data_IF_915371676787
#
_entry.id   IF_915371676787
#
_cell.length_a   1.000
_cell.length_b   1.000
_cell.length_c   1.000
_cell.angle_alpha   90.00
_cell.angle_beta   90.00
_cell.angle_gamma   90.00
#
_symmetry.space_group_name_H-M   'P 1'
#
loop_
_entity.id
_entity.type
_entity.pdbx_description
1 polymer ?
#
# COMPACT_ATOMS: atom_id res chain seq x y z
N UNK A 1 25.19 -2.22 -4.32
CA UNK A 1 25.46 -1.46 -5.90
C UNK A 1 24.13 -1.07 -5.95
N UNK A 2 23.13 -0.39 -5.47
CA UNK A 2 21.86 -0.09 -5.81
C UNK A 2 21.30 0.65 -7.37
N UNK A 3 20.68 -0.23 -8.01
CA UNK A 3 19.78 -0.15 -9.30
C UNK A 3 19.47 1.38 -9.31
N UNK A 4 20.11 1.97 -10.49
CA UNK A 4 18.97 3.31 -10.70
C UNK A 4 17.62 2.76 -11.21
N UNK A 5 16.74 3.04 -10.79
CA UNK A 5 15.30 3.05 -11.52
C UNK A 5 15.18 4.25 -12.30
N UNK A 6 15.18 4.24 -13.50
CA UNK A 6 15.01 5.12 -14.64
C UNK A 6 14.15 5.77 -14.34
N UNK A 7 14.33 6.89 -14.70
CA UNK A 7 12.95 8.09 -14.34
C UNK A 7 11.59 7.71 -15.44
N UNK A 8 11.42 6.85 -16.01
CA UNK A 8 10.22 6.25 -16.71
C UNK A 8 9.66 5.09 -16.48
N UNK A 9 10.18 4.66 -14.94
CA UNK A 9 9.39 3.34 -14.04
C UNK A 9 9.40 2.12 -14.82
N UNK A 10 10.43 2.24 -16.04
CA UNK A 10 10.44 0.75 -16.85
C UNK A 10 11.21 0.27 -16.20
N UNK A 11 11.57 -0.98 -15.43
CA UNK A 11 12.16 -1.79 -14.82
C UNK A 11 13.58 -2.17 -16.37
N UNK A 12 14.96 -2.09 -16.17
CA UNK A 12 15.47 -2.70 -16.98
C UNK A 12 15.37 -4.05 -17.52
N UNK A 13 15.59 -4.01 -18.41
CA UNK A 13 14.89 -6.04 -19.40
C UNK A 13 15.31 -6.95 -17.91
N UNK A 14 16.31 -6.79 -17.56
CA UNK A 14 16.95 -8.22 -16.73
C UNK A 14 16.40 -8.37 -14.61
N UNK A 15 15.38 -7.66 -14.67
CA UNK A 15 14.66 -8.15 -13.70
C UNK A 15 13.57 -9.49 -14.14
N UNK A 16 14.09 -10.55 -13.02
CA UNK A 16 13.54 -11.89 -13.61
C UNK A 16 12.27 -11.78 -13.19
N UNK A 17 11.27 -12.88 -14.27
CA UNK A 17 10.09 -13.09 -13.71
C UNK A 17 10.33 -14.02 -12.94
N UNK A 18 8.83 -14.15 -12.00
CA UNK A 18 9.13 -14.71 -11.11
C UNK A 18 7.46 -15.05 -10.70
N UNK A 19 7.54 -16.48 -11.13
CA UNK A 19 6.03 -17.59 -10.93
C UNK A 19 5.54 -17.12 -9.13
N UNK A 20 4.17 -16.38 -9.09
CA UNK A 20 3.33 -16.28 -8.29
C UNK A 20 3.58 -17.03 -6.81
N UNK A 21 2.93 -18.17 -7.40
CA UNK A 21 2.88 -19.48 -6.49
C UNK A 21 4.36 -19.70 -5.84
N UNK A 22 5.32 -19.77 -6.60
CA UNK A 22 6.95 -20.11 -6.21
C UNK A 22 7.18 -18.86 -5.16
N UNK A 23 6.56 -17.55 -5.58
CA UNK A 23 7.29 -16.39 -4.42
C UNK A 23 6.61 -16.86 -3.07
N UNK A 24 5.09 -17.15 -3.24
CA UNK A 24 3.53 -17.26 -2.33
C UNK A 24 5.28 -18.36 -0.91
N UNK A 25 5.39 -19.25 -2.06
CA UNK A 25 6.13 -20.85 -1.41
C UNK A 25 7.49 -20.51 -0.55
N UNK A 26 8.14 -19.44 -1.08
CA UNK A 26 9.30 -18.55 -0.17
C UNK A 26 9.30 -17.91 0.61
N UNK A 27 7.72 -17.04 0.73
CA UNK A 27 7.52 -16.36 1.40
C UNK A 27 6.90 -17.24 2.80
N UNK A 28 6.06 -18.14 2.79
CA UNK A 28 5.19 -19.37 3.80
C UNK A 28 6.73 -19.76 4.35
N UNK A 29 7.89 -20.21 4.12
CA UNK A 29 8.98 -20.54 4.67
C UNK A 29 9.66 -19.14 5.48
N UNK A 30 9.30 -18.08 5.94
CA UNK A 30 9.79 -16.66 6.41
C UNK A 30 9.68 -17.42 8.29
N UNK A 31 10.71 -17.66 8.84
CA UNK A 31 10.10 -17.52 10.76
C UNK A 31 9.77 -15.99 10.63
N UNK A 32 10.13 -15.03 10.74
CA UNK A 32 10.13 -13.67 10.99
C UNK A 32 8.51 -13.35 10.77
N UNK A 33 8.43 -14.08 9.58
CA UNK A 33 6.63 -13.76 9.23
C UNK A 33 5.65 -14.80 10.18
N UNK A 34 6.39 -15.70 10.93
CA UNK A 34 5.28 -16.61 11.49
C UNK A 34 5.28 -15.89 12.92
N UNK A 35 6.34 -15.20 13.29
CA UNK A 35 6.88 -14.34 14.31
C UNK A 35 5.97 -13.47 14.72
N UNK A 36 5.81 -13.12 12.92
CA UNK A 36 4.83 -11.68 13.22
C UNK A 36 3.48 -12.32 13.33
N UNK A 37 2.79 -12.99 12.70
CA UNK A 37 1.35 -13.76 12.79
C UNK A 37 1.64 -14.06 14.24
N UNK A 38 2.25 -14.90 14.69
CA UNK A 38 2.01 -14.81 16.66
C UNK A 38 2.11 -13.34 17.40
N UNK A 39 2.50 -12.47 17.18
CA UNK A 39 2.65 -11.77 18.23
C UNK A 39 1.77 -10.57 17.43
N UNK A 40 1.20 -10.34 16.46
CA UNK A 40 0.55 -9.61 16.03
C UNK A 40 -0.70 -9.79 14.83
N UNK A 41 -1.57 -11.11 15.24
CA UNK A 41 -2.46 -11.87 14.51
C UNK A 41 -3.64 -11.12 13.97
N UNK A 42 -3.82 -9.64 14.23
CA UNK A 42 -4.48 -8.82 13.80
C UNK A 42 -4.04 -8.06 12.38
N UNK A 43 -2.70 -7.91 12.21
CA UNK A 43 -1.90 -7.69 10.88
C UNK A 43 -2.55 -8.76 9.92
N UNK A 44 -2.66 -9.91 9.63
CA UNK A 44 -2.82 -10.89 8.53
C UNK A 44 -4.00 -11.46 8.25
N UNK A 45 -5.25 -10.88 8.61
CA UNK A 45 -6.22 -10.73 8.17
C UNK A 45 -6.71 -9.80 7.51
N UNK A 46 -6.08 -8.31 7.64
CA UNK A 46 -6.57 -6.94 7.69
C UNK A 46 -7.55 -6.44 8.15
N UNK A 47 -8.02 -4.84 7.67
CA UNK A 47 -8.90 -4.61 8.65
C UNK A 47 -10.55 -4.95 8.89
N UNK A 48 -10.53 -6.64 8.54
CA UNK A 48 -11.68 -7.29 8.23
C UNK A 48 -12.39 -7.57 9.62
N UNK A 49 -11.77 -6.91 11.08
CA UNK A 49 -11.93 -6.87 12.14
C UNK A 49 -12.56 -5.82 12.61
N UNK A 50 -14.24 -6.02 13.29
CA UNK A 50 -14.62 -4.72 14.14
C UNK A 50 -14.24 -4.01 14.98
N UNK A 51 -13.60 -3.21 15.14
CA UNK A 51 -12.70 -2.02 16.14
C UNK A 51 -11.46 -2.34 15.38
N UNK A 52 -10.71 -2.49 14.54
CA UNK A 52 -9.25 -2.19 13.64
C UNK A 52 -9.49 -1.00 13.31
N UNK A 53 -8.22 -0.18 13.55
CA UNK A 53 -7.76 0.96 13.23
C UNK A 53 -7.09 1.32 12.20
N UNK A 54 -7.43 2.64 11.74
CA UNK A 54 -6.22 2.57 10.40
C UNK A 54 -4.69 3.83 11.12
N UNK A 55 -3.74 3.40 10.40
CA UNK A 55 -2.93 4.83 10.86
C UNK A 55 -2.19 5.07 9.47
N UNK A 56 -2.70 6.12 9.47
CA UNK A 56 -2.56 7.04 8.01
C UNK A 56 -1.08 7.91 7.88
N UNK A 57 -0.70 7.65 6.75
CA UNK A 57 0.56 8.16 6.71
C UNK A 57 0.77 8.83 5.75
N UNK A 58 0.09 8.90 4.42
CA UNK A 58 0.23 9.73 3.03
C UNK A 58 -0.88 10.65 2.80
N UNK A 59 -0.88 11.85 2.14
CA UNK A 59 -1.85 12.44 1.38
C UNK A 59 -0.95 12.83 0.16
N UNK A 60 -1.36 12.31 -0.66
CA UNK A 60 -0.33 12.36 -2.24
C UNK A 60 -0.59 14.23 -2.66
N UNK A 61 0.59 14.69 -2.82
CA UNK A 61 1.38 14.60 -3.79
C UNK A 61 2.90 15.33 -3.29
N UNK A 62 3.80 14.71 -3.78
CA UNK A 62 4.24 13.90 -4.25
C UNK A 62 3.69 12.56 -3.03
N UNK A 63 3.36 11.01 -3.34
CA UNK A 63 2.70 10.15 -2.29
C UNK A 63 3.60 9.45 -1.91
N UNK A 64 5.17 10.07 -2.05
CA UNK A 64 6.37 9.68 -1.51
C UNK A 64 6.90 10.67 0.14
N UNK A 65 5.80 11.28 0.44
CA UNK A 65 6.49 12.34 0.90
C UNK A 65 5.65 12.25 2.60
N UNK A 66 5.94 12.45 3.91
CA UNK A 66 5.34 11.97 4.20
C UNK A 66 4.22 13.40 4.53
N UNK A 67 2.90 13.06 5.63
CA UNK A 67 1.87 14.25 5.71
C UNK A 67 3.08 15.39 6.35
N UNK A 68 2.72 17.04 6.33
CA UNK A 68 3.20 17.84 6.85
C UNK A 68 2.17 18.06 7.99
N UNK A 69 0.87 17.89 7.25
CA UNK A 69 -0.03 18.47 8.05
C UNK A 69 -0.63 17.83 9.75
N UNK A 70 -1.03 18.38 10.32
CA UNK A 70 -0.98 17.96 11.54
C UNK A 70 -2.95 17.30 11.81
N UNK A 71 -3.45 17.91 10.67
CA UNK A 71 -5.03 17.53 10.64
C UNK A 71 -5.37 16.88 9.16
N UNK A 72 -5.54 15.44 8.70
CA UNK A 72 -6.29 15.00 7.69
C UNK A 72 -7.65 16.51 7.51
N UNK A 73 -7.58 16.79 6.49
CA UNK A 73 -8.48 16.92 5.47
C UNK A 73 -9.08 16.30 4.75
N UNK A 74 -10.33 15.98 4.63
CA UNK A 74 -11.19 15.62 3.28
C UNK A 74 -11.39 15.87 2.05
N UNK A 75 -11.19 17.27 2.28
CA UNK A 75 -11.44 18.26 0.95
C UNK A 75 -9.79 17.90 0.35
N UNK A 76 -9.05 17.99 0.94
CA UNK A 76 -7.50 17.72 0.17
C UNK A 76 -7.10 15.78 -0.18
N UNK A 77 -8.82 15.18 -0.15
CA UNK A 77 -8.57 13.67 -0.52
C UNK A 77 -9.05 13.88 -2.51
N UNK A 78 -8.05 13.17 -2.85
CA UNK A 78 -8.33 13.06 -4.74
C UNK A 78 -9.17 11.34 -4.44
N UNK A 79 -10.13 11.40 -4.70
CA UNK A 79 -11.13 10.31 -4.86
C UNK A 79 -10.48 9.70 -6.61
N UNK A 80 -10.19 8.04 -6.26
CA UNK A 80 -9.43 7.64 -7.57
C UNK A 80 -10.38 7.78 -8.86
N UNK A 81 -11.57 7.38 -8.53
CA UNK A 81 -13.10 7.97 -9.40
C UNK A 81 -12.88 9.01 -10.13
N UNK A 82 -12.72 10.26 -9.32
CA UNK A 82 -12.72 11.39 -10.12
C UNK A 82 -11.28 12.12 -10.54
N UNK A 83 -9.92 11.44 -10.02
CA UNK A 83 -9.02 11.41 -11.09
C UNK A 83 -8.68 10.50 -12.07
N UNK A 84 -9.91 9.53 -12.75
CA UNK A 84 -9.46 8.79 -13.50
C UNK A 84 -9.91 9.81 -14.91
N UNK A 85 -10.13 10.75 -14.80
CA UNK A 85 -9.97 11.94 -16.65
C UNK A 85 -8.59 12.35 -16.50
N UNK A 86 -7.59 12.30 -16.01
CA UNK A 86 -6.34 12.57 -15.88
C UNK A 86 -5.72 11.72 -16.89
N UNK A 87 -5.00 11.73 -18.22
CA UNK A 87 -4.48 10.69 -18.92
C UNK A 87 -3.30 10.70 -18.15
N UNK A 88 -2.74 10.98 -17.70
CA UNK A 88 -1.07 10.84 -17.23
C UNK A 88 -0.68 9.50 -17.03
N UNK A 89 0.35 9.09 -17.46
CA UNK A 89 1.06 8.12 -17.65
C UNK A 89 2.28 8.32 -16.24
N UNK A 90 2.13 7.19 -15.81
CA UNK A 90 3.58 6.50 -14.95
C UNK A 90 3.56 7.03 -13.15
N UNK A 91 2.86 6.01 -12.43
CA UNK A 91 3.43 6.56 -10.95
C UNK A 91 2.16 5.33 -9.88
N UNK A 92 2.77 4.93 -9.05
CA UNK A 92 2.06 4.86 -7.63
C UNK A 92 0.76 5.33 -7.95
N UNK A 93 -0.35 5.17 -7.24
CA UNK A 93 -1.89 6.04 -7.33
C UNK A 93 -1.33 7.30 -7.00
N UNK A 94 -1.83 8.12 -8.03
CA UNK A 94 -1.48 9.76 -7.91
C UNK A 94 -2.38 10.29 -7.36
N UNK A 95 -3.63 9.35 -6.92
CA UNK A 95 -5.03 9.66 -6.05
C UNK A 95 -4.80 8.69 -5.22
N UNK A 96 -6.09 8.41 -4.37
CA UNK A 96 -5.74 7.82 -3.14
C UNK A 96 -4.97 7.81 -1.99
N UNK A 97 -5.01 7.28 -0.66
CA UNK A 97 -4.73 7.58 0.53
C UNK A 97 -4.15 6.01 1.09
N UNK A 98 -2.98 6.01 1.68
CA UNK A 98 -2.09 5.18 2.04
C UNK A 98 -2.70 4.95 3.69
N UNK A 99 -2.81 3.86 3.89
CA UNK A 99 -2.79 4.06 5.61
C UNK A 99 -2.48 2.38 5.76
N UNK A 100 -2.12 1.96 7.02
CA UNK A 100 -1.84 0.56 7.53
C UNK A 100 -2.45 0.04 9.08
N UNK A 101 -2.65 -1.25 8.97
CA UNK A 101 -3.53 -1.64 10.44
C UNK A 101 -2.67 -1.28 11.82
N UNK A 102 -3.73 -0.65 12.92
CA UNK A 102 -3.13 -0.19 13.77
C UNK A 102 -4.61 -1.09 14.65
N UNK A 103 -4.10 -0.70 16.23
CA UNK A 103 -4.91 -0.98 17.05
C UNK A 103 -4.88 0.27 18.34
N UNK A 104 -6.08 0.35 19.18
CA UNK A 104 -5.95 0.94 20.21
C UNK A 104 -4.27 1.35 21.26
N UNK A 105 -3.75 -0.36 20.77
CA UNK A 105 -2.55 -0.68 21.72
C UNK A 105 -1.62 -0.65 21.34
N UNK A 106 -1.35 -0.83 19.87
CA UNK A 106 -0.16 -1.13 18.84
C UNK A 106 -0.31 -0.30 17.85
N UNK A 107 0.92 0.74 17.55
CA UNK A 107 0.86 1.12 16.10
C UNK A 107 1.19 0.39 14.99
N UNK A 108 0.86 0.88 14.37
CA UNK A 108 0.91 0.45 12.45
C UNK A 108 2.56 0.24 12.50
N UNK A 109 2.12 -0.99 11.25
CA UNK A 109 3.54 -0.99 10.66
C UNK A 109 4.89 0.74 10.25
N UNK A 110 3.23 1.06 9.52
CA UNK A 110 4.23 2.50 9.01
C UNK A 110 5.11 3.19 10.31
N UNK A 111 4.01 3.59 11.57
CA UNK A 111 5.12 3.90 12.65
C UNK A 111 6.22 3.32 12.81
N UNK A 112 6.31 1.92 12.53
CA UNK A 112 7.83 1.17 13.04
C UNK A 112 8.85 1.70 11.75
N UNK A 113 8.71 1.28 10.41
CA UNK A 113 9.29 1.58 9.65
C UNK A 113 9.94 3.34 10.06
N UNK A 114 8.88 4.01 10.25
CA UNK A 114 9.85 5.36 9.93
C UNK A 114 10.25 5.89 11.38
N UNK A 115 10.38 4.91 12.14
CA UNK A 115 11.12 4.87 13.27
C UNK A 115 12.08 4.20 13.27
N UNK A 116 12.36 3.35 12.38
CA UNK A 116 13.57 2.74 12.02
C UNK A 116 14.33 3.08 11.44
N UNK A 117 14.00 3.54 10.43
CA UNK A 117 14.72 4.75 9.15
C UNK A 117 15.41 5.77 9.93
N UNK A 118 15.20 6.44 10.78
CA UNK A 118 16.07 7.76 11.53
C UNK A 118 15.48 8.75 10.78
N UNK A 119 16.68 9.65 10.51
CA UNK A 119 16.88 10.68 9.38
C UNK A 119 16.98 10.19 8.09
N UNK A 120 16.61 9.78 7.61
CA UNK A 120 16.60 9.00 5.76
C UNK A 120 15.84 10.56 4.76
N UNK A 121 16.77 10.41 4.21
CA UNK A 121 16.48 11.75 3.10
C UNK A 121 15.08 11.61 2.35
N UNK A 122 14.79 10.36 2.41
CA UNK A 122 13.33 9.90 1.58
C UNK A 122 12.01 10.06 2.69
N UNK A 123 12.02 10.52 3.72
CA UNK A 123 11.03 10.62 4.91
C UNK A 123 11.47 11.30 6.10
N UNK A 124 12.23 12.68 5.72
CA UNK A 124 12.47 13.26 6.61
C UNK A 124 11.35 14.63 7.34
N UNK A 125 11.84 14.63 8.71
CA UNK A 125 11.04 15.03 9.81
C UNK A 125 10.60 16.26 9.21
N UNK A 126 9.55 17.09 9.19
CA UNK A 126 8.37 16.46 10.82
C UNK A 126 7.30 15.26 9.97
N UNK A 127 7.01 14.62 10.44
CA UNK A 127 5.72 13.53 9.74
C UNK A 127 4.73 13.51 10.82
N UNK A 128 3.94 13.69 10.24
CA UNK A 128 2.45 12.99 11.17
C UNK A 128 2.00 11.60 10.87
N UNK A 129 0.93 11.05 12.08
CA UNK A 129 0.64 9.70 11.46
C UNK A 129 -1.12 9.49 12.48
N UNK A 130 -1.77 9.68 11.92
CA UNK A 130 -3.25 9.84 12.26
C UNK A 130 -3.96 8.58 12.27
N UNK A 131 -4.69 8.05 13.41
CA UNK A 131 -5.67 7.00 13.56
C UNK A 131 -6.82 7.51 13.01
N UNK A 132 -7.28 6.38 12.07
CA UNK A 132 -8.74 6.87 11.34
C UNK A 132 -9.48 5.39 11.40
N UNK A 133 -10.69 5.46 11.79
CA UNK A 133 -12.03 4.70 11.88
C UNK A 133 -12.47 4.16 10.13
N UNK A 134 -12.53 3.13 9.39
CA UNK A 134 -12.90 2.91 8.32
C UNK A 134 -14.28 2.75 8.73
N UNK A 135 -15.27 3.35 7.84
CA UNK A 135 -16.93 3.48 7.70
C UNK A 135 -17.26 2.00 7.84
N UNK A 136 -18.31 1.22 8.78
CA UNK A 136 -18.46 0.00 8.79
C UNK A 136 -18.96 -0.71 8.04
N UNK A 137 -19.37 -0.36 6.76
CA UNK A 137 -19.91 -0.68 5.61
C UNK A 137 -18.34 -0.21 4.08
N UNK A 138 -17.76 -0.05 4.75
CA UNK A 138 -16.49 0.10 3.69
C UNK A 138 -16.05 -1.51 3.05
N UNK A 139 -15.86 -0.92 1.87
CA UNK A 139 -15.64 -2.57 1.14
C UNK A 139 -14.11 -2.51 1.02
N UNK A 140 -13.44 -3.65 1.19
CA UNK A 140 -11.87 -3.59 1.35
C UNK A 140 -11.27 -5.13 0.38
N UNK A 141 -10.93 -4.93 -0.42
CA UNK A 141 -10.52 -6.34 -1.49
C UNK A 141 -8.99 -6.28 -0.66
N UNK A 142 -9.06 -8.12 -0.20
CA UNK A 142 -7.61 -8.24 0.99
C UNK A 142 -6.99 -8.76 -0.12
N UNK A 143 -5.51 -8.60 -0.02
CA UNK A 143 -4.66 -9.17 -0.82
C UNK A 143 -3.43 -10.09 -0.25
N UNK A 144 -3.67 -11.06 0.42
CA UNK A 144 -2.99 -11.81 1.50
C UNK A 144 -1.65 -12.84 0.43
N UNK A 145 -1.55 -12.57 -0.60
CA UNK A 145 -0.55 -13.28 -1.18
C UNK A 145 0.09 -12.64 -2.94
N UNK A 146 0.96 -13.29 -3.23
CA UNK A 146 1.31 -13.02 -4.86
C UNK A 146 -0.01 -13.34 -5.61
N UNK A 147 0.14 -14.56 -5.75
CA UNK A 147 -1.33 -15.29 -6.53
C UNK A 147 -2.70 -14.70 -6.35
N UNK A 148 -2.83 -13.84 -4.82
CA UNK A 148 -4.19 -12.55 -5.28
C UNK A 148 -3.83 -11.53 -5.71
N UNK A 149 -2.83 -11.16 -5.47
CA UNK A 149 -2.27 -9.66 -6.08
C UNK A 149 -2.43 -9.98 -7.79
N UNK A 150 -1.82 -10.82 -8.30
CA UNK A 150 -1.96 -11.50 -9.57
C UNK A 150 -2.79 -11.58 -10.63
N UNK A 151 -3.85 -12.53 -9.41
CA UNK A 151 -5.15 -12.41 -9.72
C UNK A 151 -6.38 -11.27 -9.67
N UNK A 152 -5.86 -10.04 -8.70
CA UNK A 152 -6.76 -8.95 -9.24
C UNK A 152 -5.90 -7.90 -10.11
N UNK A 153 -4.99 -8.06 -10.45
CA UNK A 153 -4.19 -7.71 -11.44
C UNK A 153 -4.83 -7.65 -12.96
N UNK A 154 -4.70 -9.15 -13.35
CA UNK A 154 -5.41 -9.74 -14.37
C UNK A 154 -6.61 -9.64 -14.50
N UNK A 155 -7.54 -9.65 -13.38
CA UNK A 155 -8.53 -9.53 -13.39
C UNK A 155 -9.36 -7.58 -13.85
N UNK A 156 -8.41 -6.61 -13.06
CA UNK A 156 -8.56 -5.34 -13.65
C UNK A 156 -7.11 -4.50 -14.21
N UNK A 157 -6.86 -4.99 -15.12
CA UNK A 157 -5.38 -4.09 -15.71
C UNK A 157 -5.79 -2.79 -16.89
N UNK A 158 -4.82 -2.27 -16.87
CA UNK A 158 -4.07 -1.99 -18.64
C UNK A 158 -2.91 -1.96 -18.94
N UNK A 159 -2.17 -1.89 -20.01
CA UNK A 159 -1.10 -2.16 -20.55
C UNK A 159 -0.20 -1.05 -21.16
N UNK A 160 0.99 -1.08 -20.29
CA UNK A 160 1.77 0.08 -20.23
C UNK A 160 3.03 -0.83 -20.46
N UNK A 161 4.16 -0.22 -21.96
CA UNK A 161 5.28 -0.73 -22.44
C UNK A 161 5.49 -2.64 -22.17
N UNK A 162 4.18 -3.23 -22.50
CA UNK A 162 3.64 -4.44 -22.25
C UNK A 162 3.57 -5.32 -20.81
N UNK A 163 3.83 -4.45 -20.07
CA UNK A 163 3.45 -4.72 -18.25
C UNK A 163 2.15 -4.46 -18.11
N UNK A 164 1.43 -5.33 -17.26
CA UNK A 164 -0.01 -5.35 -16.80
C UNK A 164 0.27 -4.18 -15.36
N UNK A 165 -0.43 -3.00 -15.09
CA UNK A 165 -0.65 -1.82 -14.03
C UNK A 165 -2.38 -2.38 -14.14
N UNK A 166 -2.27 -2.85 -12.28
CA UNK A 166 -3.65 -2.50 -11.97
C UNK A 166 -4.43 -1.40 -12.40
N UNK A 167 -5.67 -1.69 -12.95
CA UNK A 167 -6.22 -0.40 -13.24
C UNK A 167 -7.36 -0.03 -11.83
N UNK A 168 -6.95 1.00 -11.14
CA UNK A 168 -7.25 1.66 -9.95
C UNK A 168 -9.03 2.14 -9.80
N UNK A 169 -9.05 2.68 -11.05
CA UNK A 169 -10.39 2.81 -11.63
C UNK A 169 -11.61 2.05 -11.59
N UNK A 170 -11.18 0.74 -12.47
CA UNK A 170 -11.46 -0.48 -12.52
C UNK A 170 -11.41 -1.32 -11.13
N UNK A 171 -10.63 -1.02 -10.44
CA UNK A 171 -10.64 -1.58 -8.96
C UNK A 171 -11.63 -1.01 -8.29
N UNK A 172 -11.54 0.27 -8.14
CA UNK A 172 -12.80 1.27 -7.26
C UNK A 172 -13.67 0.80 -7.43
N UNK A 173 -14.71 0.54 -8.43
CA UNK A 173 -15.63 0.08 -9.04
C UNK A 173 -16.67 -0.99 -8.05
N UNK A 174 -15.75 -1.90 -7.58
CA UNK A 174 -15.42 -3.31 -6.73
C UNK A 174 -15.08 -3.04 -5.38
N UNK A 175 -14.49 -2.05 -4.84
CA UNK A 175 -13.82 -2.06 -3.58
C UNK A 175 -13.43 -0.56 -3.20
N UNK A 176 -14.00 -0.10 -2.22
CA UNK A 176 -13.47 1.37 -1.89
C UNK A 176 -11.95 1.31 -1.09
N UNK A 177 -11.37 0.16 -0.86
CA UNK A 177 -10.06 0.36 -0.88
C UNK A 177 -9.32 -0.92 -1.03
N UNK A 178 -7.94 -1.03 -1.13
CA UNK A 178 -7.10 -2.28 -1.37
C UNK A 178 -6.40 -2.54 -0.56
N UNK A 179 -6.29 -3.44 0.91
CA UNK A 179 -5.64 -4.09 1.70
C UNK A 179 -4.39 -4.82 1.36
N UNK A 180 -2.97 -4.88 1.09
CA UNK A 180 -2.11 -5.70 1.40
C UNK A 180 -1.31 -6.41 2.47
N UNK A 181 -1.54 -7.50 2.92
CA UNK A 181 -0.91 -8.16 4.01
C UNK A 181 0.25 -8.22 4.00
N UNK A 182 1.25 -8.84 5.15
CA UNK A 182 2.57 -8.57 5.55
C UNK A 182 3.17 -9.41 4.41
N UNK A 183 2.50 -10.62 4.40
CA UNK A 183 3.09 -11.19 3.50
C UNK A 183 3.00 -11.41 2.22
N UNK A 184 1.70 -10.57 2.02
CA UNK A 184 1.98 -10.40 0.40
C UNK A 184 2.49 -9.20 -0.47
N UNK A 185 2.95 -8.26 1.06
CA UNK A 185 3.94 -7.24 0.71
C UNK A 185 5.46 -8.28 0.49
N UNK A 186 5.77 -8.70 1.13
CA UNK A 186 7.34 -9.87 1.13
C UNK A 186 7.03 -10.53 -0.21
N UNK A 187 5.65 -10.98 -0.84
CA UNK A 187 6.00 -11.67 -2.01
C UNK A 187 5.88 -10.88 -3.21
N UNK A 188 5.39 -9.74 -3.28
CA UNK A 188 5.15 -9.24 -4.51
C UNK A 188 5.91 -7.86 -4.25
N UNK A 189 6.89 -7.20 -3.54
CA UNK A 189 7.64 -6.03 -3.79
C UNK A 189 8.94 -5.85 -3.82
N UNK A 190 8.59 -4.54 -4.96
CA UNK A 190 10.03 -4.86 -6.50
C UNK A 190 9.54 -5.83 -7.23
N UNK A 191 9.24 -7.01 -7.14
CA UNK A 191 9.09 -7.88 -8.03
C UNK A 191 8.26 -7.90 -9.35
N UNK A 192 9.02 -8.54 -10.58
CA UNK A 192 7.96 -9.13 -12.01
C UNK A 192 7.25 -10.02 -11.74
N UNK A 193 5.84 -10.25 -11.62
CA UNK A 193 5.23 -11.49 -11.22
C UNK A 193 4.29 -11.98 -12.94
N UNK A 194 5.01 -12.94 -13.35
CA UNK A 194 4.25 -13.64 -14.55
C UNK A 194 2.87 -13.93 -14.37
N UNK A 195 2.09 -13.67 -15.24
CA UNK A 195 0.54 -13.77 -15.53
C UNK A 195 0.66 -14.44 -16.81
N UNK A 196 -0.49 -15.07 -17.46
CA UNK A 196 -0.74 -15.64 -18.81
C UNK A 196 -1.38 -14.65 -19.73
N UNK A 197 -1.18 -13.57 -19.08
CA UNK A 197 -1.47 -12.23 -20.25
C UNK A 197 -0.68 -11.67 -20.43
N UNK A 198 0.90 -11.93 -19.52
CA UNK A 198 1.95 -11.16 -19.54
C UNK A 198 2.87 -10.55 -17.79
N UNK A 199 3.88 -9.99 -17.85
CA UNK A 199 4.17 -9.61 -16.56
C UNK A 199 3.36 -8.45 -16.10
N UNK A 200 3.51 -8.60 -14.85
CA UNK A 200 2.58 -7.37 -13.58
C UNK A 200 4.40 -6.30 -13.57
N UNK A 201 3.90 -5.38 -13.73
CA UNK A 201 4.78 -4.46 -13.17
C UNK A 201 5.40 -4.16 -11.70
N UNK A 202 6.24 -4.30 -11.49
CA UNK A 202 6.65 -4.33 -9.98
C UNK A 202 5.83 -3.27 -9.33
N UNK A 203 5.28 -3.39 -8.22
CA UNK A 203 4.98 -2.34 -6.94
C UNK A 203 5.76 -2.26 -5.91
N UNK A 204 5.58 -1.52 -5.78
CA UNK A 204 6.22 -0.79 -4.23
C UNK A 204 5.41 -0.56 -3.55
N UNK A 205 5.29 -1.51 -2.38
CA UNK A 205 3.88 -1.30 -1.07
C UNK A 205 5.15 -0.79 0.12
N UNK A 206 6.53 -1.56 0.38
CA UNK A 206 7.35 -1.21 1.37
C UNK A 206 7.06 -2.09 2.76
N UNK A 207 5.54 -1.89 3.68
CA UNK A 207 5.45 -2.40 4.68
C UNK A 207 3.53 -2.83 3.91
N UNK A 208 3.05 -3.54 5.22
CA UNK A 208 1.19 -3.51 5.24
C UNK A 208 0.90 -2.13 5.05
N UNK A 209 0.14 -2.52 4.03
CA UNK A 209 -0.78 -0.81 3.61
C UNK A 209 -2.05 -1.30 3.15
N UNK A 210 -3.30 -0.43 3.31
CA UNK A 210 -4.06 -0.20 2.76
C UNK A 210 -4.63 0.97 1.90
N UNK A 211 -4.70 0.72 0.51
CA UNK A 211 -4.58 2.08 -0.23
C UNK A 211 -6.00 2.64 -0.39
N UNK A 212 -6.65 3.26 0.10
CA UNK A 212 -8.26 3.57 -0.04
C UNK A 212 -7.92 4.55 -1.40
N UNK A 213 -9.53 4.11 -2.18
CA UNK A 213 -9.77 4.22 -3.32
C UNK A 213 -11.06 5.66 -3.58
N UNK A 214 -11.58 5.42 -2.08
CA UNK A 214 -12.42 6.57 -1.69
C UNK A 214 -12.37 6.86 -0.44
N UNK A 215 -12.91 7.89 -0.52
CA UNK A 215 -12.55 8.60 1.55
C UNK A 215 -14.12 7.99 2.05
N UNK A 216 -13.87 6.63 2.73
CA UNK A 216 -14.71 5.90 4.09
C UNK A 216 -14.14 5.84 5.26
N UNK A 217 -13.93 6.91 5.88
CA UNK A 217 -13.78 7.26 7.21
C UNK A 217 -14.53 7.72 7.73
N UNK A 218 -15.21 7.68 9.36
CA UNK A 218 -15.63 8.24 10.32
C UNK A 218 -15.01 9.54 11.07
N UNK A 219 -16.01 10.34 10.80
CA UNK A 219 -15.55 11.95 11.06
C UNK A 219 -14.16 11.89 12.70
N UNK A 220 -14.14 10.70 13.07
CA UNK A 220 -12.87 11.11 14.15
C UNK A 220 -11.85 10.88 13.99
N UNK A 221 -10.80 12.41 13.65
CA UNK A 221 -9.80 12.49 13.79
C UNK A 221 -8.73 12.93 14.79
N UNK A 222 -8.02 11.81 15.40
CA UNK A 222 -6.66 11.74 16.34
C UNK A 222 -5.54 12.06 15.49
N UNK A 223 -4.75 13.27 15.87
CA UNK A 223 -3.43 13.37 15.60
C UNK A 223 -3.22 12.52 16.89
N UNK A 224 -1.81 11.46 16.43
CA UNK A 224 -1.45 10.55 17.37
C UNK A 224 0.39 10.85 17.42
N UNK A 225 0.24 10.92 16.33
CA UNK A 225 2.24 11.09 16.75
C UNK A 225 2.57 12.20 15.79
N UNK A 226 3.59 12.92 16.62
CA UNK A 226 3.95 14.10 15.74
C UNK A 226 5.66 13.65 15.61
N UNK A 227 6.18 13.55 14.73
CA UNK A 227 7.44 13.36 14.68
C UNK A 227 8.04 14.64 14.87
N UNK A 228 8.74 15.38 16.17
CA UNK A 228 8.85 16.50 15.83
C UNK A 228 10.68 16.55 15.46
N UNK A 229 11.25 17.35 14.73
CA UNK A 229 13.33 17.33 14.54
C UNK A 229 13.69 17.68 16.44
N UNK A 230 13.86 16.84 17.04
CA UNK A 230 14.81 17.52 17.99
C UNK A 230 16.51 17.84 17.46
#
# INVERSE_FOLDING_TARGET
>A
MMGTIGDQGIPKERTPLIDPAFSDHIVAQCAALRRLDCAAPWLAPGPSATGTEQEWVATGRPSWLPPRVATPRRDTFQEVVTAAGDTAPLGPVRGGMFTCTTTAAQPGMWHAYLRAQGENVLWPRPWHLWRMKPAPDATIYHVSSAQAWTALVREYHHRICDLLHPDWSKIANIADAVHVAPAAVCAIDGLRLSTGLGPIAPTYWTVESTLWLRWRFDHNFGAVYAGTAE
#
